data_IF_451670620810
#
_entry.id   IF_451670620810
#
_cell.length_a   1.000
_cell.length_b   1.000
_cell.length_c   1.000
_cell.angle_alpha   90.00
_cell.angle_beta   90.00
_cell.angle_gamma   90.00
#
_symmetry.space_group_name_H-M   'P 1'
#
loop_
_entity.id
_entity.type
_entity.pdbx_description
1 polymer ?
#
# COMPACT_ATOMS: atom_id res chain seq x y z
N UNK A 1 -16.68 12.28 -30.32
CA UNK A 1 -17.78 11.26 -30.31
C UNK A 1 -17.21 9.69 -29.86
N UNK A 2 -16.30 9.81 -29.86
CA UNK A 2 -15.57 8.23 -29.36
C UNK A 2 -15.96 7.94 -27.94
N UNK A 3 -15.52 8.99 -26.77
CA UNK A 3 -15.71 8.58 -25.42
C UNK A 3 -17.17 7.94 -25.15
N UNK A 4 -18.16 8.88 -25.21
CA UNK A 4 -19.18 7.98 -25.30
C UNK A 4 -19.55 6.82 -25.80
N UNK A 5 -19.11 6.38 -26.46
CA UNK A 5 -19.53 4.79 -27.34
C UNK A 5 -18.32 3.72 -26.26
N UNK A 6 -17.39 4.30 -25.78
CA UNK A 6 -16.53 3.22 -24.51
C UNK A 6 -17.24 2.99 -23.08
N UNK A 7 -18.27 3.76 -22.90
CA UNK A 7 -18.81 4.17 -21.45
C UNK A 7 -19.98 3.04 -21.45
N UNK A 8 -21.01 3.49 -22.81
CA UNK A 8 -21.96 3.02 -23.01
C UNK A 8 -21.90 1.03 -23.69
N UNK A 9 -20.70 0.84 -24.40
CA UNK A 9 -20.03 -0.51 -24.91
C UNK A 9 -19.84 -1.25 -23.60
N UNK A 10 -19.30 -0.64 -22.51
CA UNK A 10 -18.98 -1.02 -21.14
C UNK A 10 -20.18 -1.91 -20.86
N UNK A 11 -21.36 -0.68 -20.41
CA UNK A 11 -22.62 -0.91 -19.88
C UNK A 11 -23.06 -2.01 -20.43
N UNK A 12 -23.70 -1.64 -21.76
CA UNK A 12 -23.92 -3.06 -22.64
C UNK A 12 -23.43 -4.13 -22.06
N UNK A 13 -22.21 -4.49 -22.42
CA UNK A 13 -21.46 -5.66 -22.11
C UNK A 13 -21.77 -6.25 -20.41
N UNK A 14 -21.88 -4.70 -19.48
CA UNK A 14 -22.30 -5.37 -17.98
C UNK A 14 -23.79 -6.11 -17.93
N UNK A 15 -24.88 -5.78 -19.35
CA UNK A 15 -25.77 -6.07 -18.69
C UNK A 15 -26.28 -7.94 -19.19
N UNK A 16 -24.93 -7.98 -19.95
CA UNK A 16 -25.18 -9.64 -20.52
C UNK A 16 -23.91 -10.27 -19.77
N UNK A 17 -23.37 -9.89 -18.85
CA UNK A 17 -21.92 -10.32 -18.35
C UNK A 17 -22.55 -11.70 -17.53
N UNK A 18 -21.38 -12.50 -17.23
CA UNK A 18 -21.79 -13.82 -16.50
C UNK A 18 -20.39 -14.08 -15.90
N UNK A 19 -20.82 -14.66 -14.61
CA UNK A 19 -19.21 -15.06 -13.88
C UNK A 19 -18.77 -16.44 -13.85
N UNK A 20 -17.55 -16.64 -14.01
CA UNK A 20 -17.68 -18.15 -13.88
C UNK A 20 -16.27 -18.16 -13.24
N UNK A 21 -16.35 -19.15 -12.44
CA UNK A 21 -14.76 -19.87 -11.56
C UNK A 21 -13.99 -20.10 -12.37
N UNK A 22 -12.45 -20.27 -12.19
CA UNK A 22 -11.16 -20.41 -12.98
C UNK A 22 -10.19 -20.69 -11.70
N UNK A 23 -9.08 -21.29 -12.26
CA UNK A 23 -7.79 -21.87 -11.42
C UNK A 23 -6.92 -20.71 -11.75
N UNK A 24 -6.35 -19.60 -11.23
CA UNK A 24 -5.40 -19.06 -11.88
C UNK A 24 -4.21 -18.02 -11.60
N UNK A 25 -3.30 -17.87 -11.93
CA UNK A 25 -1.77 -17.36 -11.73
C UNK A 25 -1.98 -15.68 -11.85
N UNK A 26 -2.11 -15.02 -10.64
CA UNK A 26 -2.05 -13.67 -11.03
C UNK A 26 -0.95 -13.00 -10.94
N UNK A 27 -0.38 -12.12 -11.61
CA UNK A 27 0.70 -11.30 -11.33
C UNK A 27 0.70 -10.01 -11.70
N UNK A 28 1.10 -9.03 -11.35
CA UNK A 28 0.94 -7.81 -10.76
C UNK A 28 2.75 -7.34 -10.90
N UNK A 29 2.63 -6.48 -11.95
CA UNK A 29 3.59 -5.64 -12.25
C UNK A 29 4.05 -4.34 -11.92
N UNK A 30 5.01 -3.44 -12.01
CA UNK A 30 4.70 -2.59 -11.12
C UNK A 30 6.12 -1.46 -11.03
N UNK A 31 6.06 -0.36 -12.04
CA UNK A 31 7.54 0.45 -12.71
C UNK A 31 7.58 1.35 -11.32
N UNK A 32 8.70 0.95 -10.43
CA UNK A 32 9.74 1.15 -9.72
C UNK A 32 10.44 3.04 -9.54
N UNK A 33 9.44 4.44 -9.05
CA UNK A 33 9.75 5.37 -9.21
C UNK A 33 8.96 5.87 -10.12
N UNK A 34 7.91 5.35 -10.90
CA UNK A 34 7.77 5.54 -12.19
C UNK A 34 6.39 7.30 -12.10
N UNK A 35 6.11 7.04 -10.64
CA UNK A 35 5.06 8.04 -10.36
C UNK A 35 6.05 9.49 -10.11
N UNK A 36 7.20 9.32 -9.60
CA UNK A 36 8.45 10.25 -9.57
C UNK A 36 8.52 10.90 -10.77
N UNK A 37 8.80 9.85 -11.59
CA UNK A 37 8.87 10.18 -13.18
C UNK A 37 8.64 10.86 -14.01
N UNK A 38 7.15 9.97 -13.65
CA UNK A 38 5.64 11.02 -14.30
C UNK A 38 5.30 12.72 -13.80
N UNK A 39 5.53 12.44 -12.64
CA UNK A 39 5.31 14.31 -12.00
C UNK A 39 6.58 15.14 -12.63
N UNK A 40 7.61 14.77 -12.86
CA UNK A 40 8.76 15.40 -13.59
C UNK A 40 9.00 15.72 -14.57
N UNK A 41 8.47 14.54 -15.99
CA UNK A 41 8.67 14.39 -17.02
C UNK A 41 7.47 14.73 -17.85
N UNK A 42 7.60 15.09 -19.42
CA UNK A 42 5.93 15.61 -20.01
C UNK A 42 5.22 14.50 -20.15
N UNK A 43 3.89 14.45 -20.44
CA UNK A 43 2.98 13.38 -20.37
C UNK A 43 3.00 12.67 -21.61
N UNK A 44 3.65 12.57 -22.35
CA UNK A 44 4.25 12.36 -23.55
C UNK A 44 5.16 11.43 -23.78
N UNK A 45 6.28 11.54 -22.77
CA UNK A 45 7.09 10.51 -22.69
C UNK A 45 6.88 9.87 -22.19
N UNK A 46 6.24 10.68 -20.75
CA UNK A 46 5.69 8.61 -20.14
C UNK A 46 4.57 7.85 -20.71
N UNK A 47 3.61 8.28 -21.41
CA UNK A 47 3.21 7.67 -22.86
C UNK A 47 3.65 6.70 -23.34
N UNK A 48 4.84 7.15 -23.91
CA UNK A 48 5.71 6.89 -24.99
C UNK A 48 6.22 5.49 -24.46
N UNK A 49 7.04 6.20 -22.96
CA UNK A 49 7.43 4.96 -22.04
C UNK A 49 6.74 3.67 -21.80
N UNK A 50 5.28 3.84 -21.38
CA UNK A 50 4.89 2.96 -21.09
C UNK A 50 4.33 1.79 -21.99
N UNK A 51 4.08 2.42 -23.11
CA UNK A 51 3.57 1.75 -24.61
C UNK A 51 5.08 0.87 -25.18
N UNK A 52 5.86 1.69 -24.97
CA UNK A 52 7.29 0.47 -25.09
C UNK A 52 7.51 -0.86 -23.88
N UNK A 53 7.57 -0.10 -23.20
CA UNK A 53 7.42 -1.53 -22.03
C UNK A 53 6.24 -2.39 -21.70
N UNK A 54 5.25 -2.08 -22.41
CA UNK A 54 3.71 -2.61 -22.11
C UNK A 54 3.74 -3.32 -23.13
N UNK A 55 4.32 -3.04 -24.40
CA UNK A 55 4.77 -3.90 -25.56
C UNK A 55 5.69 -5.26 -25.71
N UNK A 56 6.62 -4.45 -24.43
CA UNK A 56 7.72 -5.35 -25.26
C UNK A 56 7.24 -6.56 -23.97
N UNK A 57 6.59 -6.36 -22.64
CA UNK A 57 6.76 -7.49 -21.78
C UNK A 57 5.40 -8.07 -22.91
N UNK A 58 4.53 -8.20 -23.19
CA UNK A 58 3.38 -8.63 -23.62
C UNK A 58 4.20 -9.32 -24.81
N UNK A 59 4.74 -8.98 -25.38
CA UNK A 59 4.77 -9.90 -26.77
C UNK A 59 6.61 -10.55 -26.65
N UNK A 60 7.13 -10.19 -25.40
CA UNK A 60 8.62 -11.48 -25.30
C UNK A 60 8.82 -11.89 -24.15
N UNK A 61 7.84 -11.74 -23.42
CA UNK A 61 7.64 -12.04 -21.96
C UNK A 61 6.69 -13.03 -21.53
N UNK A 62 5.33 -12.43 -21.85
CA UNK A 62 3.81 -13.07 -21.22
C UNK A 62 3.03 -13.12 -23.06
N UNK A 63 3.44 -13.61 -23.78
CA UNK A 63 3.04 -13.89 -24.92
C UNK A 63 1.07 -14.96 -25.26
N UNK A 64 1.32 -15.70 -23.82
CA UNK A 64 0.28 -16.74 -23.99
C UNK A 64 -0.56 -16.08 -22.90
N UNK A 65 -0.76 -15.24 -22.18
CA UNK A 65 -1.83 -14.44 -21.23
C UNK A 65 -2.78 -14.61 -21.43
N UNK A 66 -3.99 -15.26 -20.80
CA UNK A 66 -5.37 -15.17 -20.99
C UNK A 66 -6.03 -13.60 -20.92
N UNK A 67 -5.28 -12.70 -20.01
CA UNK A 67 -6.15 -11.53 -19.85
C UNK A 67 -4.97 -10.60 -19.15
N UNK A 68 -4.54 -9.31 -19.88
CA UNK A 68 -4.22 -8.27 -19.06
C UNK A 68 -4.51 -6.96 -19.06
N UNK A 69 -4.43 -5.84 -18.21
CA UNK A 69 -5.18 -4.40 -17.74
C UNK A 69 -4.22 -4.19 -17.22
N UNK A 70 -3.86 -2.36 -17.94
CA UNK A 70 -3.16 -2.11 -17.38
C UNK A 70 -3.94 -1.32 -15.71
N UNK A 71 -2.84 -1.07 -15.05
CA UNK A 71 -3.24 -0.30 -13.49
C UNK A 71 -2.61 0.85 -13.10
N UNK A 72 -2.24 2.05 -14.24
CA UNK A 72 -1.74 2.84 -13.93
C UNK A 72 -0.28 2.59 -15.04
N UNK A 73 1.11 2.69 -14.15
CA UNK A 73 2.25 2.04 -14.36
C UNK A 73 2.57 0.58 -14.43
N UNK A 74 1.56 -0.07 -13.98
CA UNK A 74 1.70 -1.36 -13.53
C UNK A 74 0.58 -2.27 -14.25
N UNK A 75 0.73 -3.10 -14.20
CA UNK A 75 0.12 -4.27 -15.30
C UNK A 75 -0.03 -5.54 -14.76
N UNK A 76 -1.36 -5.41 -14.75
CA UNK A 76 -1.90 -6.88 -14.31
C UNK A 76 -1.99 -7.65 -15.32
N UNK A 77 -1.39 -9.43 -15.41
CA UNK A 77 -1.54 -10.63 -16.11
C UNK A 77 -2.37 -11.73 -15.33
N UNK A 78 -2.82 -12.41 -16.09
CA UNK A 78 -3.77 -13.81 -15.37
C UNK A 78 -3.68 -15.03 -16.82
N UNK A 79 -3.08 -15.93 -16.00
CA UNK A 79 -2.74 -17.34 -16.39
C UNK A 79 -3.77 -17.79 -16.22
N UNK A 80 -4.59 -18.75 -17.09
CA UNK A 80 -5.81 -19.80 -16.48
C UNK A 80 -4.87 -20.94 -16.28
N UNK A 81 -4.90 -21.72 -15.26
CA UNK A 81 -4.73 -22.83 -15.15
C UNK A 81 -5.37 -24.41 -16.00
N UNK A 82 -5.10 -25.08 -16.73
CA UNK A 82 -5.53 -26.10 -17.03
C UNK A 82 -6.25 -27.23 -15.98
N UNK A 83 -7.34 -27.77 -16.16
CA UNK A 83 -8.28 -28.58 -15.29
C UNK A 83 -7.21 -29.70 -14.65
N UNK A 84 -6.08 -30.19 -15.84
CA UNK A 84 -4.81 -30.94 -15.70
C UNK A 84 -3.86 -30.43 -14.27
N UNK A 85 -3.95 -31.05 -13.43
CA UNK A 85 -3.45 -30.34 -12.21
C UNK A 85 -2.00 -31.18 -12.79
N UNK A 86 -1.42 -32.02 -13.60
CA UNK A 86 0.07 -32.21 -14.07
C UNK A 86 0.96 -31.37 -14.96
N UNK A 87 -0.20 -30.46 -15.64
CA UNK A 87 0.72 -29.49 -15.79
C UNK A 87 1.19 -28.00 -15.25
N UNK A 88 0.16 -27.81 -14.01
CA UNK A 88 0.45 -26.73 -13.35
C UNK A 88 1.78 -26.34 -13.13
N UNK A 89 2.34 -27.44 -12.47
CA UNK A 89 3.85 -27.45 -11.64
C UNK A 89 4.66 -26.50 -13.05
N UNK A 90 4.81 -26.94 -14.34
CA UNK A 90 5.48 -26.61 -15.64
C UNK A 90 5.09 -25.00 -15.75
N UNK A 91 3.77 -24.79 -15.76
CA UNK A 91 3.15 -23.57 -16.10
C UNK A 91 3.46 -22.52 -15.01
N UNK A 92 3.26 -22.49 -13.97
CA UNK A 92 3.97 -21.65 -12.86
C UNK A 92 5.02 -21.58 -12.86
N UNK A 93 5.90 -22.66 -12.46
CA UNK A 93 7.60 -22.56 -13.25
C UNK A 93 7.80 -21.24 -14.08
N UNK A 94 7.09 -21.73 -15.21
CA UNK A 94 7.39 -20.72 -16.42
C UNK A 94 7.30 -19.47 -16.21
N UNK A 95 6.15 -19.17 -15.50
CA UNK A 95 5.74 -17.70 -15.32
C UNK A 95 6.81 -16.63 -14.22
N UNK A 96 7.29 -17.87 -13.17
CA UNK A 96 8.19 -17.48 -12.30
C UNK A 96 9.23 -16.67 -12.70
N UNK A 97 10.25 -18.18 -14.11
CA UNK A 97 11.40 -17.80 -14.85
C UNK A 97 11.29 -16.82 -15.60
N UNK A 98 10.03 -16.85 -16.47
CA UNK A 98 9.95 -15.38 -17.48
C UNK A 98 9.78 -13.92 -16.40
N UNK A 99 9.15 -14.05 -15.24
CA UNK A 99 9.10 -12.76 -14.27
C UNK A 99 10.39 -12.72 -14.00
N UNK A 100 11.39 -13.43 -13.02
CA UNK A 100 12.73 -13.20 -12.71
C UNK A 100 13.51 -12.32 -14.02
N UNK A 101 13.28 -13.32 -15.15
CA UNK A 101 13.90 -13.00 -17.05
C UNK A 101 13.79 -11.44 -16.75
N UNK A 102 12.66 -11.33 -16.77
CA UNK A 102 12.28 -9.69 -16.80
C UNK A 102 12.66 -8.59 -16.02
N UNK A 103 12.69 -8.96 -14.28
CA UNK A 103 12.93 -8.02 -13.96
C UNK A 103 14.84 -7.83 -14.14
N UNK A 104 15.29 -8.98 -14.60
CA UNK A 104 17.00 -8.97 -14.95
C UNK A 104 17.11 -8.15 -15.94
N UNK A 105 16.36 -8.10 -16.78
CA UNK A 105 16.51 -7.43 -18.13
C UNK A 105 15.83 -5.78 -18.24
N UNK A 106 15.22 -5.33 -17.49
CA UNK A 106 13.83 -4.41 -17.05
C UNK A 106 15.17 -3.04 -17.28
N UNK A 107 15.93 -3.00 -16.61
CA UNK A 107 16.58 -1.16 -16.71
C UNK A 107 17.50 -1.41 -18.33
N UNK A 108 17.10 -2.26 -19.32
CA UNK A 108 17.41 -2.33 -20.70
C UNK A 108 15.81 -2.56 -21.65
N UNK A 109 14.85 -2.47 -20.83
CA UNK A 109 13.53 -3.24 -21.82
C UNK A 109 13.10 -2.09 -23.13
N UNK A 110 13.30 -0.88 -23.07
CA UNK A 110 13.44 0.08 -24.18
C UNK A 110 14.69 0.76 -24.57
N UNK A 111 15.85 -0.27 -24.74
CA UNK A 111 17.02 -0.29 -24.70
C UNK A 111 17.10 0.06 -26.50
N UNK A 112 16.32 -0.85 -27.14
CA UNK A 112 15.75 -0.52 -28.23
C UNK A 112 14.73 0.09 -29.22
N UNK A 113 14.31 1.46 -28.60
CA UNK A 113 14.08 2.36 -28.77
C UNK A 113 13.96 3.86 -28.86
N UNK A 114 14.22 3.82 -30.01
CA UNK A 114 15.13 5.21 -30.31
C UNK A 114 14.55 6.66 -29.96
N UNK A 115 12.96 6.50 -29.90
CA UNK A 115 11.93 7.48 -29.65
C UNK A 115 12.24 7.60 -27.90
N UNK A 116 12.96 6.99 -27.28
CA UNK A 116 12.80 6.66 -25.70
C UNK A 116 14.48 7.11 -25.44
N UNK A 117 14.35 8.50 -25.43
CA UNK A 117 16.00 9.15 -25.69
C UNK A 117 15.90 10.55 -24.12
N UNK A 118 15.26 9.95 -22.64
CA UNK A 118 14.78 10.76 -21.51
C UNK A 118 15.03 9.84 -21.12
N UNK A 119 15.72 10.07 -19.27
CA UNK A 119 16.12 9.21 -18.38
C UNK A 119 14.60 8.84 -18.04
N UNK A 120 15.14 7.05 -17.91
CA UNK A 120 13.70 6.08 -17.70
C UNK A 120 13.52 5.39 -16.25
N UNK A 121 12.63 4.84 -15.55
CA UNK A 121 12.52 3.99 -14.31
C UNK A 121 13.45 2.70 -15.00
N UNK A 122 14.25 2.33 -13.92
CA UNK A 122 14.87 1.08 -14.20
C UNK A 122 14.82 -0.07 -13.65
N UNK A 123 13.52 -0.17 -12.53
CA UNK A 123 13.53 -1.43 -11.29
C UNK A 123 11.75 -1.40 -11.20
N UNK A 124 11.65 -3.08 -11.37
CA UNK A 124 10.26 -3.46 -11.45
C UNK A 124 9.64 -4.48 -10.35
N UNK A 125 8.97 -4.48 -9.65
CA UNK A 125 8.33 -4.55 -8.64
C UNK A 125 7.79 -6.02 -9.48
N UNK A 126 7.64 -7.35 -9.02
CA UNK A 126 6.32 -8.41 -9.34
C UNK A 126 5.70 -8.81 -8.04
N UNK A 127 4.91 -9.12 -7.56
CA UNK A 127 3.70 -9.80 -7.08
C UNK A 127 3.59 -10.82 -7.87
N UNK A 128 3.73 -12.23 -7.36
CA UNK A 128 2.62 -13.14 -8.40
C UNK A 128 1.89 -14.28 -7.06
N UNK A 129 0.61 -14.93 -7.34
CA UNK A 129 0.03 -15.38 -6.36
C UNK A 129 -0.83 -16.43 -7.27
N UNK A 130 -1.25 -17.58 -6.57
CA UNK A 130 -2.06 -18.64 -7.07
C UNK A 130 -3.13 -19.28 -6.90
N UNK A 131 -4.89 -19.00 -7.35
CA UNK A 131 -5.27 -19.44 -6.66
C UNK A 131 -6.89 -19.54 -7.20
N UNK A 132 -8.07 -19.16 -6.41
CA UNK A 132 -9.21 -19.46 -7.42
C UNK A 132 -9.61 -17.89 -7.82
N UNK A 133 -9.56 -17.39 -9.09
CA UNK A 133 -10.84 -16.33 -9.71
C UNK A 133 -12.01 -16.98 -9.67
N UNK A 134 -12.67 -15.73 -9.82
CA UNK A 134 -13.83 -15.01 -11.01
C UNK A 134 -13.68 -14.24 -12.08
N UNK A 135 -14.21 -14.81 -13.14
CA UNK A 135 -13.75 -13.86 -14.68
C UNK A 135 -15.42 -13.64 -14.93
N UNK A 136 -15.65 -12.31 -15.31
CA UNK A 136 -16.88 -11.93 -15.69
C UNK A 136 -16.67 -11.88 -16.98
N UNK A 137 -17.42 -12.47 -17.53
CA UNK A 137 -17.51 -12.45 -19.37
C UNK A 137 -19.13 -12.10 -20.36
N UNK A 138 -18.23 -11.68 -21.40
CA UNK A 138 -19.44 -10.98 -21.88
C UNK A 138 -19.12 -11.03 -23.31
N UNK A 139 -20.03 -11.12 -24.03
CA UNK A 139 -20.07 -11.28 -26.21
C UNK A 139 -18.70 -12.70 -26.15
N UNK A 140 -18.57 -13.64 -25.27
CA UNK A 140 -16.96 -14.34 -25.81
C UNK A 140 -16.31 -13.43 -25.17
N UNK A 141 -15.77 -12.12 -24.56
CA UNK A 141 -14.38 -11.90 -24.16
C UNK A 141 -14.62 -11.89 -22.50
N UNK A 142 -13.40 -12.01 -21.81
CA UNK A 142 -13.20 -11.38 -20.27
C UNK A 142 -13.27 -10.06 -20.04
N UNK A 143 -14.13 -9.46 -19.51
CA UNK A 143 -14.15 -7.98 -18.71
C UNK A 143 -13.48 -7.92 -17.87
N UNK A 144 -13.27 -8.48 -17.20
CA UNK A 144 -12.46 -8.49 -15.78
C UNK A 144 -12.19 -9.96 -14.93
N UNK A 145 -11.37 -9.65 -13.90
CA UNK A 145 -11.17 -11.15 -12.75
C UNK A 145 -11.49 -10.10 -11.09
N UNK A 146 -11.89 -11.08 -10.53
CA UNK A 146 -11.88 -10.98 -8.80
C UNK A 146 -11.49 -12.03 -8.20
N UNK A 147 -10.91 -11.72 -7.36
CA UNK A 147 -10.66 -12.94 -6.26
C UNK A 147 -9.55 -12.87 -5.20
N UNK A 148 -8.99 -13.78 -4.03
CA UNK A 148 -8.16 -13.24 -3.11
C UNK A 148 -6.97 -13.77 -3.73
N UNK A 149 -6.57 -13.92 -4.55
CA UNK A 149 -5.36 -14.20 -5.58
C UNK A 149 -4.51 -12.95 -6.40
N UNK A 150 -5.54 -11.87 -6.75
CA UNK A 150 -5.55 -10.96 -7.34
C UNK A 150 -5.14 -9.95 -6.39
N UNK A 151 -6.16 -9.99 -5.32
CA UNK A 151 -5.47 -9.34 -4.51
C UNK A 151 -4.33 -9.07 -3.52
N UNK A 152 -3.89 -10.50 -3.27
CA UNK A 152 -2.64 -11.25 -2.86
C UNK A 152 -1.50 -10.93 -3.66
N UNK A 153 -1.82 -10.87 -5.41
CA UNK A 153 -0.27 -10.99 -5.86
C UNK A 153 -0.24 -9.16 -5.64
N UNK A 154 -1.48 -8.05 -6.00
CA UNK A 154 -1.32 -7.03 -5.92
C UNK A 154 -0.14 -6.41 -4.39
N UNK A 155 -0.82 -6.90 -3.49
CA UNK A 155 -0.12 -6.32 -2.48
C UNK A 155 1.62 -7.17 -2.00
N UNK A 156 1.72 -8.87 -2.95
CA UNK A 156 2.84 -9.04 -2.96
C UNK A 156 3.50 -8.09 -3.97
N UNK A 157 3.25 -7.93 -4.27
CA UNK A 157 4.04 -6.27 -5.86
C UNK A 157 4.54 -5.63 -5.00
N UNK A 158 3.64 -5.01 -3.93
CA UNK A 158 4.20 -3.81 -3.16
C UNK A 158 5.30 -3.98 -2.28
N UNK A 159 5.29 -5.49 -1.45
CA UNK A 159 6.81 -5.59 -1.20
C UNK A 159 8.09 -6.48 -2.00
N UNK A 160 7.66 -6.46 -3.14
CA UNK A 160 9.08 -6.55 -4.11
C UNK A 160 10.03 -5.89 -4.58
N UNK A 161 10.78 -4.88 -3.18
CA UNK A 161 11.67 -3.72 -2.82
C UNK A 161 12.87 -4.47 -2.95
N UNK A 162 13.58 -3.52 -3.49
CA UNK A 162 13.89 -2.44 -4.00
C UNK A 162 13.29 -2.83 -5.76
N UNK A 163 13.70 -4.23 -6.51
CA UNK A 163 13.28 -5.05 -7.66
C UNK A 163 13.16 -5.93 -7.27
N UNK A 164 12.27 -7.11 -7.85
CA UNK A 164 11.78 -8.43 -7.66
C UNK A 164 10.97 -8.95 -7.94
N UNK A 165 10.93 -10.20 -7.53
CA UNK A 165 10.10 -11.31 -7.47
C UNK A 165 9.46 -11.42 -6.06
N UNK A 166 8.22 -11.86 -5.88
CA UNK A 166 7.49 -11.99 -4.76
C UNK A 166 6.20 -13.31 -4.74
N UNK A 167 6.51 -13.93 -4.46
CA UNK A 167 5.25 -15.38 -4.85
C UNK A 167 4.89 -16.27 -3.54
N UNK A 168 3.57 -16.02 -3.88
CA UNK A 168 2.94 -16.75 -2.69
C UNK A 168 1.81 -17.78 -3.41
N UNK A 169 2.19 -19.44 -2.45
CA UNK A 169 1.79 -20.46 -3.14
C UNK A 169 2.10 -21.34 -1.35
N UNK A 170 0.67 -22.28 -1.17
CA UNK A 170 0.75 -23.48 -0.06
C UNK A 170 1.59 -24.02 -0.81
N UNK A 171 1.46 -24.33 -2.26
CA UNK A 171 2.92 -25.70 -2.77
C UNK A 171 3.64 -25.18 -3.29
N UNK A 172 4.25 -24.34 -3.18
CA UNK A 172 5.38 -23.21 -3.78
C UNK A 172 6.48 -24.25 -4.22
N UNK A 173 7.01 -25.02 -3.47
CA UNK A 173 8.19 -26.00 -3.57
C UNK A 173 7.66 -27.25 -4.45
N UNK A 174 6.72 -27.45 -5.05
CA UNK A 174 5.97 -28.54 -5.36
C UNK A 174 5.77 -28.05 -7.51
N UNK A 175 5.84 -26.49 -7.10
CA UNK A 175 5.12 -25.70 -8.34
C UNK A 175 6.37 -25.54 -9.31
N UNK A 176 7.61 -25.81 -9.03
CA UNK A 176 9.02 -25.08 -9.36
C UNK A 176 9.96 -26.24 -10.27
N UNK A 177 9.90 -26.08 -11.03
CA UNK A 177 11.23 -26.85 -11.62
C UNK A 177 13.06 -26.30 -10.92
N UNK A 178 13.36 -27.35 -10.58
CA UNK A 178 14.61 -27.26 -9.47
C UNK A 178 15.41 -25.99 -9.59
N UNK A 179 15.87 -25.76 -11.12
CA UNK A 179 16.78 -25.06 -11.80
C UNK A 179 16.05 -23.45 -10.93
N UNK A 180 14.56 -23.34 -11.48
CA UNK A 180 14.23 -21.72 -10.43
C UNK A 180 13.71 -21.94 -9.53
N UNK A 181 13.63 -23.06 -8.18
CA UNK A 181 13.59 -22.49 -7.07
C UNK A 181 14.80 -21.98 -6.64
N UNK A 182 15.85 -22.50 -6.97
CA UNK A 182 17.12 -21.93 -6.78
C UNK A 182 17.08 -20.46 -6.71
N UNK A 183 16.69 -19.44 -7.49
CA UNK A 183 16.29 -18.58 -7.98
C UNK A 183 15.57 -17.93 -6.68
N UNK A 184 15.02 -18.21 -5.48
CA UNK A 184 14.04 -17.87 -4.61
C UNK A 184 14.74 -17.83 -3.50
N UNK A 185 14.33 -17.68 -2.43
CA UNK A 185 14.45 -17.49 -0.65
C UNK A 185 13.44 -17.67 -0.41
N UNK A 186 13.04 -18.44 0.95
CA UNK A 186 12.27 -18.62 1.82
C UNK A 186 12.20 -17.78 2.54
N UNK A 187 10.95 -16.55 2.48
CA UNK A 187 9.86 -15.33 3.90
C UNK A 187 8.57 -15.60 4.19
N UNK A 188 8.36 -14.55 4.71
CA UNK A 188 7.05 -14.52 5.76
C UNK A 188 6.83 -13.22 5.59
N UNK A 189 5.68 -12.70 5.61
CA UNK A 189 4.93 -11.54 5.69
C UNK A 189 3.46 -11.24 6.26
N UNK A 190 3.34 -10.35 6.81
CA UNK A 190 2.09 -9.93 7.08
C UNK A 190 1.28 -8.93 6.03
N UNK A 191 0.09 -9.60 6.07
CA UNK A 191 -0.82 -8.46 4.97
C UNK A 191 -2.02 -8.08 5.27
N UNK A 192 -1.97 -7.19 5.34
CA UNK A 192 -3.76 -6.30 5.25
C UNK A 192 -4.89 -7.09 4.71
N UNK A 193 -5.50 -7.55 5.52
CA UNK A 193 -6.61 -7.47 4.74
C UNK A 193 -6.50 -9.31 4.13
N UNK A 194 -5.43 -9.67 4.77
CA UNK A 194 -5.30 -10.93 4.05
C UNK A 194 -4.68 -11.98 5.19
N UNK A 195 -3.41 -11.69 6.09
CA UNK A 195 -2.70 -12.19 6.84
C UNK A 195 -2.21 -11.53 7.53
N UNK A 196 -3.14 -10.81 8.79
CA UNK A 196 -3.06 -9.81 9.80
C UNK A 196 -2.28 -10.12 10.63
N UNK A 197 -2.59 -11.51 11.53
CA UNK A 197 -2.09 -11.96 12.18
C UNK A 197 -0.79 -13.26 12.66
N UNK A 198 -1.24 -13.37 11.11
CA UNK A 198 -0.19 -14.89 10.97
C UNK A 198 0.76 -14.64 9.89
N UNK A 199 2.07 -14.86 9.57
CA UNK A 199 2.49 -14.47 8.62
C UNK A 199 2.32 -15.31 7.59
N UNK A 200 2.09 -14.49 6.39
CA UNK A 200 2.18 -15.49 5.31
C UNK A 200 3.35 -16.14 4.76
N UNK A 201 4.24 -17.73 4.51
CA UNK A 201 4.87 -17.42 3.88
C UNK A 201 5.07 -17.63 1.94
N UNK A 202 5.99 -16.68 1.87
CA UNK A 202 6.45 -16.24 0.52
C UNK A 202 7.89 -16.70 0.11
N UNK A 203 7.80 -16.57 -1.22
CA UNK A 203 9.93 -16.50 -2.03
C UNK A 203 9.63 -15.43 -2.16
N UNK A 204 11.10 -15.10 -2.30
CA UNK A 204 10.80 -13.87 -2.91
C UNK A 204 12.33 -14.00 -3.38
N UNK A 205 12.98 -13.08 -4.99
CA UNK A 205 14.54 -13.52 -5.14
C UNK A 205 15.40 -12.58 -4.61
N UNK A 206 16.53 -12.73 -5.26
CA UNK A 206 17.39 -12.79 -4.57
C UNK A 206 18.18 -10.99 -4.81
N UNK A 207 17.94 -10.20 -3.64
CA UNK A 207 17.81 -8.66 -3.84
C UNK A 207 16.80 -7.61 -3.14
N UNK A 208 15.69 -8.72 -2.85
CA UNK A 208 14.17 -7.91 -2.43
C UNK A 208 14.87 -8.42 -0.98
N UNK A 209 14.32 -6.85 -0.38
CA UNK A 209 13.99 -7.16 1.30
C UNK A 209 13.12 -6.78 1.84
N UNK A 210 12.40 -7.57 1.99
CA UNK A 210 11.64 -7.81 3.19
C UNK A 210 11.62 -6.79 4.36
N UNK A 211 10.59 -5.89 4.56
CA UNK A 211 10.95 -5.01 5.50
C UNK A 211 10.28 -5.68 7.18
N UNK A 212 11.41 -5.13 8.10
CA UNK A 212 11.03 -5.87 9.50
C UNK A 212 9.38 -5.73 9.99
N UNK A 213 8.87 -4.47 9.97
CA UNK A 213 7.57 -4.18 9.66
C UNK A 213 6.70 -4.69 9.18
N UNK A 214 6.75 -5.35 8.04
CA UNK A 214 5.87 -6.12 7.22
C UNK A 214 6.05 -7.42 7.73
N UNK A 215 7.01 -8.31 8.49
CA UNK A 215 6.94 -9.64 8.90
C UNK A 215 6.20 -9.98 10.63
N UNK A 216 5.90 -8.60 11.37
CA UNK A 216 5.26 -8.33 12.36
C UNK A 216 3.10 -8.51 12.07
N UNK A 217 2.66 -8.89 13.20
CA UNK A 217 1.39 -9.09 13.19
C UNK A 217 1.08 -7.54 13.07
N UNK A 218 0.10 -7.61 11.85
CA UNK A 218 0.01 -6.15 11.40
C UNK A 218 -1.80 -6.02 13.02
N UNK A 219 -1.38 -4.94 13.93
CA UNK A 219 -2.06 -4.54 14.90
C UNK A 219 -3.35 -4.13 14.16
N UNK A 220 -4.96 -4.69 15.08
CA UNK A 220 -6.17 -3.79 14.52
C UNK A 220 -5.55 -2.52 14.63
N UNK A 221 -6.63 -1.86 13.83
CA UNK A 221 -6.56 -0.52 13.53
C UNK A 221 -7.30 0.08 14.64
N UNK A 222 -6.72 -0.02 15.64
CA UNK A 222 -6.91 0.71 17.29
C UNK A 222 -6.42 2.09 17.06
N UNK A 223 -7.00 2.88 17.48
CA UNK A 223 -6.74 4.69 16.79
C UNK A 223 -6.19 5.04 17.83
N UNK A 224 -5.38 4.00 18.60
CA UNK A 224 -4.68 4.07 19.82
C UNK A 224 -2.62 3.21 19.25
N UNK A 225 -1.95 3.81 19.00
CA UNK A 225 -0.38 3.16 18.63
C UNK A 225 0.25 3.46 19.67
N UNK A 226 0.31 4.81 20.31
CA UNK A 226 1.59 5.12 21.32
C UNK A 226 0.92 5.39 22.56
N UNK A 227 1.61 5.58 23.47
CA UNK A 227 1.62 5.87 24.74
C UNK A 227 0.98 7.60 25.01
N UNK A 228 -0.31 7.33 25.64
CA UNK A 228 -0.96 8.73 25.66
C UNK A 228 -0.04 9.81 26.45
N UNK A 229 -0.28 10.96 25.75
CA UNK A 229 0.87 11.94 26.47
C UNK A 229 -0.28 13.30 26.83
N UNK A 230 -0.26 14.08 28.12
CA UNK A 230 -1.36 15.19 28.76
C UNK A 230 -0.01 15.97 28.67
N UNK A 231 -0.12 17.23 27.75
CA UNK A 231 0.86 18.57 28.17
C UNK A 231 -0.41 19.66 28.41
N UNK A 232 0.06 20.64 29.12
CA UNK A 232 -0.72 21.37 29.87
C UNK A 232 -0.79 22.70 28.57
N UNK A 233 -1.65 23.24 28.42
CA UNK A 233 -2.22 24.31 27.45
C UNK A 233 -1.25 25.09 27.46
N UNK A 234 -0.51 25.88 28.77
CA UNK A 234 0.80 26.48 28.59
C UNK A 234 1.81 26.00 27.97
N UNK A 235 2.14 24.63 27.67
CA UNK A 235 2.82 24.20 27.29
C UNK A 235 3.08 24.28 25.70
N UNK A 236 1.95 23.61 25.25
CA UNK A 236 0.98 23.53 24.36
C UNK A 236 1.33 25.21 23.02
N UNK A 237 1.30 25.91 23.67
CA UNK A 237 0.91 27.41 23.13
C UNK A 237 2.93 27.79 23.50
N UNK A 238 3.57 27.26 24.08
CA UNK A 238 4.98 27.90 24.18
C UNK A 238 5.77 27.07 23.36
N UNK A 239 4.98 25.90 22.75
CA UNK A 239 5.89 24.68 22.11
C UNK A 239 5.92 24.87 20.53
N UNK A 240 6.80 24.94 19.68
CA UNK A 240 5.87 24.95 18.50
C UNK A 240 5.63 23.60 17.74
N UNK A 241 6.55 22.73 17.97
CA UNK A 241 6.21 21.20 17.57
C UNK A 241 6.29 20.44 18.76
N UNK A 242 5.81 18.99 18.44
CA UNK A 242 6.01 18.07 19.85
C UNK A 242 5.99 16.91 18.94
N UNK A 243 7.02 15.73 19.65
CA UNK A 243 7.12 14.42 19.06
C UNK A 243 7.03 13.46 20.40
N UNK A 244 6.67 12.57 19.69
CA UNK A 244 5.85 11.43 19.97
C UNK A 244 6.28 9.91 19.72
N UNK A 245 7.28 9.02 20.45
CA UNK A 245 7.70 7.85 20.02
C UNK A 245 6.58 6.57 19.66
N UNK A 246 7.08 6.15 18.75
CA UNK A 246 6.02 5.20 18.32
C UNK A 246 6.85 3.44 18.52
N UNK A 247 5.96 2.56 18.63
CA UNK A 247 6.40 1.38 19.11
C UNK A 247 7.30 0.70 17.91
N UNK A 248 6.70 0.87 16.43
CA UNK A 248 7.51 0.33 15.34
C UNK A 248 7.76 1.91 14.41
N UNK A 249 8.31 1.63 13.49
CA UNK A 249 8.27 2.02 11.98
C UNK A 249 6.85 1.78 11.24
N UNK A 250 5.89 3.23 10.97
CA UNK A 250 5.33 2.68 10.22
C UNK A 250 5.55 1.97 8.80
N UNK A 251 4.20 1.51 8.60
CA UNK A 251 4.66 0.48 7.23
C UNK A 251 4.33 1.49 5.62
N UNK A 252 4.76 1.45 4.81
CA UNK A 252 5.05 2.19 3.66
C UNK A 252 3.74 2.63 3.28
N UNK A 253 2.62 2.11 3.79
CA UNK A 253 0.99 2.26 3.34
C UNK A 253 0.57 3.07 4.49
N UNK A 254 0.97 3.81 5.55
CA UNK A 254 0.48 3.88 6.76
C UNK A 254 1.11 5.79 6.80
N UNK A 255 0.38 6.49 7.58
CA UNK A 255 0.10 7.48 7.81
C UNK A 255 0.36 7.44 9.68
N UNK A 256 1.36 8.37 9.85
CA UNK A 256 1.32 9.02 11.10
C UNK A 256 0.91 9.89 11.61
N UNK A 257 0.69 10.31 13.21
CA UNK A 257 -0.75 11.42 13.71
C UNK A 257 -1.07 10.90 15.10
N UNK A 258 -1.18 11.82 15.76
CA UNK A 258 -2.11 12.14 16.92
C UNK A 258 -3.77 12.73 16.67
N UNK A 259 -4.14 11.92 17.95
CA UNK A 259 -5.71 12.54 18.28
C UNK A 259 -4.95 13.30 19.31
N UNK A 260 -5.73 14.61 19.23
CA UNK A 260 -5.84 15.84 20.15
C UNK A 260 -7.38 15.56 20.85
N UNK A 261 -7.08 15.34 22.40
CA UNK A 261 -8.43 15.84 22.78
C UNK A 261 -8.17 16.86 24.07
N UNK A 262 -9.55 17.90 23.49
CA UNK A 262 -8.99 18.27 24.95
C UNK A 262 -10.44 19.23 25.50
N UNK A 263 -10.79 19.62 26.36
CA UNK A 263 -12.20 19.99 27.45
C UNK A 263 -12.56 21.13 26.06
N UNK A 264 -14.29 21.28 26.30
CA UNK A 264 -14.67 22.32 26.14
C UNK A 264 -15.43 23.15 27.32
N UNK A 265 -15.42 24.32 27.52
CA UNK A 265 -15.88 25.28 28.33
C UNK A 265 -17.76 26.09 27.65
N UNK A 266 -17.77 26.19 28.85
CA UNK A 266 -19.49 26.63 28.63
C UNK A 266 -18.84 28.44 28.58
N UNK A 267 -19.99 29.30 27.95
CA UNK A 267 -20.14 30.66 28.05
C UNK A 267 -19.81 31.24 29.45
N UNK A 268 -19.63 31.10 30.55
CA UNK A 268 -19.40 31.15 31.86
C UNK A 268 -17.76 30.63 32.18
N UNK A 269 -16.94 29.92 31.50
CA UNK A 269 -15.89 29.43 31.91
C UNK A 269 -15.67 28.25 32.54
N UNK A 270 -16.63 27.19 32.38
CA UNK A 270 -17.14 25.97 33.30
C UNK A 270 -16.70 25.00 32.76
N UNK A 271 -16.08 23.98 32.47
CA UNK A 271 -15.61 22.74 32.06
C UNK A 271 -16.63 21.87 31.84
N UNK A 272 -17.07 21.73 30.80
CA UNK A 272 -18.18 20.56 30.46
C UNK A 272 -17.34 19.37 30.55
N UNK A 273 -18.40 18.33 30.85
CA UNK A 273 -17.91 16.91 30.37
C UNK A 273 -17.79 16.35 28.96
N UNK A 274 -18.12 17.10 27.97
CA UNK A 274 -17.78 16.74 25.97
C UNK A 274 -16.49 17.29 26.15
N UNK A 275 -15.65 16.78 25.50
CA UNK A 275 -14.18 17.19 24.62
C UNK A 275 -14.90 17.07 23.33
N UNK A 276 -13.90 17.91 22.86
CA UNK A 276 -13.36 18.38 21.09
C UNK A 276 -12.31 17.35 20.87
N UNK A 277 -12.21 16.57 19.96
CA UNK A 277 -11.20 16.04 18.99
C UNK A 277 -10.88 17.04 18.29
N UNK A 278 -9.43 16.69 17.71
CA UNK A 278 -9.17 16.82 16.38
C UNK A 278 -7.76 16.14 15.86
N UNK A 279 -7.75 16.07 14.95
CA UNK A 279 -6.50 14.60 13.79
C UNK A 279 -5.50 15.90 13.62
N UNK A 280 -4.15 15.55 13.64
CA UNK A 280 -3.15 16.17 13.74
C UNK A 280 -1.91 15.25 13.35
N UNK A 281 -1.91 15.20 11.77
CA UNK A 281 -0.68 14.52 10.80
C UNK A 281 0.78 15.18 11.10
N UNK A 282 1.84 14.07 11.33
CA UNK A 282 2.96 14.81 11.55
C UNK A 282 4.02 13.92 10.73
N UNK A 283 5.37 14.71 10.78
CA UNK A 283 6.50 14.07 10.08
C UNK A 283 7.02 12.18 10.71
N UNK A 284 7.10 11.27 10.10
CA UNK A 284 7.65 10.33 10.26
C UNK A 284 9.00 10.82 10.35
N UNK A 285 9.93 10.14 11.85
CA UNK A 285 11.52 10.65 11.81
C UNK A 285 11.94 8.82 12.38
N UNK A 286 12.61 8.49 11.70
CA UNK A 286 13.76 7.53 12.51
C UNK A 286 15.14 8.17 12.91
N UNK A 287 15.32 7.69 14.06
CA UNK A 287 16.37 8.46 14.86
C UNK A 287 17.23 6.83 16.22
N UNK A 288 18.18 7.08 16.26
CA UNK A 288 18.80 5.66 17.04
C UNK A 288 18.11 5.74 18.39
N UNK A 289 17.22 6.56 18.80
CA UNK A 289 16.24 6.31 20.10
C UNK A 289 15.03 5.75 20.14
N UNK A 290 14.78 5.10 18.66
CA UNK A 290 13.92 4.78 18.10
C UNK A 290 12.59 5.22 17.02
N UNK A 291 11.64 5.40 16.53
CA UNK A 291 11.12 5.85 15.75
C UNK A 291 9.70 7.08 16.46
N UNK A 292 9.77 7.60 15.72
CA UNK A 292 9.01 9.14 16.37
C UNK A 292 7.94 9.68 15.03
N UNK A 293 7.07 10.21 15.54
CA UNK A 293 6.01 11.55 14.92
C UNK A 293 6.47 12.65 15.44
N UNK A 294 6.22 13.29 14.73
CA UNK A 294 6.81 14.79 15.01
C UNK A 294 5.57 16.07 14.37
N UNK A 295 4.66 16.80 15.22
CA UNK A 295 3.56 17.27 14.87
C UNK A 295 4.40 18.70 14.95
N UNK A 296 3.58 19.78 13.94
CA UNK A 296 3.05 20.57 14.16
C UNK A 296 2.26 21.41 14.85
N UNK A 297 2.35 22.24 15.78
CA UNK A 297 1.39 22.51 16.75
C UNK A 297 0.10 23.68 16.39
N UNK A 298 0.61 24.08 15.70
CA UNK A 298 -0.19 25.57 14.84
C UNK A 298 -1.70 25.18 15.10
N UNK A 299 -2.03 24.13 14.21
CA UNK A 299 -3.09 23.64 14.38
C UNK A 299 -4.11 23.39 15.78
N UNK A 300 -3.55 22.94 16.23
CA UNK A 300 -3.61 22.52 17.88
C UNK A 300 -4.03 24.00 18.40
N UNK A 301 -2.76 24.73 18.41
CA UNK A 301 -3.09 25.85 19.27
C UNK A 301 -4.51 26.74 18.83
N UNK A 302 -4.41 26.94 17.14
CA UNK A 302 -5.96 27.42 16.62
C UNK A 302 -6.70 26.70 17.22
N UNK A 303 -6.90 25.70 17.69
CA UNK A 303 -8.26 24.93 17.97
C UNK A 303 -8.44 25.35 19.70
N UNK A 304 -7.28 25.44 20.49
CA UNK A 304 -6.82 25.80 21.98
C UNK A 304 -7.14 27.08 22.26
N UNK A 305 -7.64 27.83 21.29
CA UNK A 305 -6.91 29.76 21.58
C UNK A 305 -7.62 30.44 22.42
N UNK A 306 -8.37 29.73 23.09
CA UNK A 306 -10.21 30.25 23.80
C UNK A 306 -9.60 29.15 25.20
N UNK A 307 -9.04 28.66 25.36
CA UNK A 307 -9.03 27.17 26.83
C UNK A 307 -7.98 28.49 27.61
N UNK A 308 -8.84 28.62 28.82
CA UNK A 308 -7.88 29.02 30.01
C UNK A 308 -6.53 27.77 29.93
N UNK A 309 -5.54 28.74 30.85
CA UNK A 309 -4.20 27.99 30.95
C UNK A 309 -4.31 27.06 32.25
N UNK A 310 -5.29 27.84 33.02
CA UNK A 310 -6.15 27.23 34.44
C UNK A 310 -7.65 27.48 34.73
N UNK A 311 -8.04 27.01 35.33
CA UNK A 311 -9.11 26.74 36.02
C UNK A 311 -9.55 26.62 37.33
N UNK A 312 -9.91 27.64 38.16
CA UNK A 312 -10.44 28.20 39.18
C UNK A 312 -12.00 27.02 39.86
N UNK A 313 -11.52 26.80 40.94
CA UNK A 313 -13.08 26.01 41.43
C UNK A 313 -13.36 26.79 42.87
N UNK A 314 -14.21 27.28 43.61
CA UNK A 314 -14.47 27.52 44.89
C UNK A 314 -15.30 25.97 45.33
N UNK A 315 -14.49 25.04 46.51
CA UNK A 315 -15.30 24.16 46.95
C UNK A 315 -15.27 24.29 48.31
N UNK A 316 -15.97 24.72 49.06
CA UNK A 316 -16.46 24.88 50.95
C UNK A 316 -15.64 26.27 51.30
N UNK A 317 -15.28 27.15 50.07
CA UNK A 317 -15.17 28.74 50.39
C UNK A 317 -13.42 28.79 50.24
N UNK A 318 -13.15 27.33 49.79
CA UNK A 318 -11.39 27.08 49.21
C UNK A 318 -11.11 27.62 47.63
N UNK A 319 -10.23 28.13 47.13
CA UNK A 319 -10.29 28.39 45.96
C UNK A 319 -9.02 27.37 45.57
N UNK A 320 -9.52 26.40 44.37
CA UNK A 320 -8.29 25.48 44.65
C UNK A 320 -8.55 25.93 42.53
N UNK A 321 -7.34 26.03 42.16
CA UNK A 321 -6.29 25.96 40.43
C UNK A 321 -5.89 24.80 40.18
N UNK A 322 -6.69 24.23 38.78
CA UNK A 322 -6.53 23.42 38.18
C UNK A 322 -5.87 23.88 37.22
N UNK A 323 -4.67 23.04 36.58
CA UNK A 323 -3.96 23.50 35.58
C UNK A 323 -4.88 22.61 33.83
N UNK A 324 -4.98 23.20 33.11
CA UNK A 324 -6.10 22.58 31.78
C UNK A 324 -5.25 21.90 31.29
N UNK A 325 -5.58 21.06 30.77
CA UNK A 325 -4.49 19.80 30.30
C UNK A 325 -5.33 19.31 28.47
N UNK A 326 -4.36 19.09 27.55
CA UNK A 326 -4.57 18.49 26.15
C UNK A 326 -3.66 17.36 25.91
N UNK A 327 -4.69 15.94 25.61
CA UNK A 327 -4.41 14.70 25.50
C UNK A 327 -4.17 14.38 24.50
N UNK A 328 -3.31 14.00 24.28
CA UNK A 328 -2.44 13.54 22.72
C UNK A 328 -2.28 11.96 22.44
N UNK A 329 -2.65 11.43 21.61
CA UNK A 329 -2.79 9.69 21.39
C UNK A 329 -2.39 9.25 20.09
N UNK A 330 -0.91 8.97 19.88
CA UNK A 330 -0.45 8.61 18.29
C UNK A 330 -1.45 7.79 17.94
N UNK A 331 -1.31 7.58 16.83
CA UNK A 331 -2.10 6.87 15.88
C UNK A 331 -1.34 6.43 14.36
N UNK A 332 -1.56 5.19 14.00
CA UNK A 332 -0.89 5.30 12.59
C UNK A 332 -2.30 4.52 11.76
N UNK A 333 -2.50 5.03 10.91
CA UNK A 333 -4.07 5.24 10.19
C UNK A 333 -3.74 4.57 8.25
N UNK A 334 -4.46 4.39 7.56
CA UNK A 334 -3.94 3.97 6.60
C UNK A 334 -3.72 4.97 5.41
N UNK A 335 -3.00 5.69 4.71
CA UNK A 335 -2.83 6.83 3.80
C UNK A 335 -4.18 6.47 3.09
N UNK A 336 -5.41 7.63 3.47
CA UNK A 336 -6.31 7.83 2.71
C UNK A 336 -6.01 8.11 1.33
N UNK A 337 -6.93 7.92 0.71
CA UNK A 337 -6.26 8.54 -0.95
C UNK A 337 -7.22 9.52 -1.29
N UNK A 338 -7.30 10.74 -1.13
CA UNK A 338 -8.04 11.75 -1.33
C UNK A 338 -8.48 12.06 -2.75
#
# INVERSE_FOLDING_TARGET
>A
MIEQQLHERLRELLKSARAESCQVVATFLDIRGFSTFSAQGESFDSAHYLRSVFTTILRSHFDDTAFFKPTGDGLLLIHELPPNAGAVPGIVSSILARAVTLVGAFGQITADDYMINFPVPKKLGVGIARGSATRLISDGGVLDYTGRCLNLAARLMDKARPSGVVFADAHAKQLMAPEVAMLFTNDEVCIRGISEHDPLPILITTGVEIARSDREPIPEASHIWGDERTLSVAEVRDSSSYAFYLPRSPRSYERVGVHVEHPLFDKNGHRKDTVSWLLVYGDYVDQPGGPLVRIDLKAVKDRIKQLPATTTSKLLGWTQTKTTYVTFTPFCGPIEKD
#
